data_IF_815337189299
#
_entry.id   IF_815337189299
#
_cell.length_a   1.000
_cell.length_b   1.000
_cell.length_c   1.000
_cell.angle_alpha   90.00
_cell.angle_beta   90.00
_cell.angle_gamma   90.00
#
_symmetry.space_group_name_H-M   'P 1'
#
loop_
_entity.id
_entity.type
_entity.pdbx_description
1 polymer ?
#
# COMPACT_ATOMS: atom_id res chain seq x y z
N UNK A 1 -50.78 48.13 -32.14
CA UNK A 1 -49.65 48.04 -31.18
C UNK A 1 -48.90 47.07 -32.11
N UNK A 2 -47.48 47.50 -32.10
CA UNK A 2 -46.86 46.57 -32.66
C UNK A 2 -46.64 45.19 -33.83
N UNK A 3 -45.33 45.56 -34.47
CA UNK A 3 -45.23 44.97 -35.78
C UNK A 3 -44.06 43.77 -34.60
N UNK A 4 -42.87 42.96 -35.80
CA UNK A 4 -43.35 41.92 -36.69
C UNK A 4 -42.45 40.58 -36.72
N UNK A 5 -42.46 39.92 -37.99
CA UNK A 5 -41.31 38.93 -38.70
C UNK A 5 -41.53 37.97 -38.21
N UNK A 6 -41.98 36.50 -38.83
CA UNK A 6 -40.74 36.11 -39.16
C UNK A 6 -39.87 35.17 -38.78
N UNK A 7 -39.56 33.92 -38.38
CA UNK A 7 -38.45 32.77 -39.42
C UNK A 7 -38.94 31.24 -38.86
N UNK A 8 -39.38 30.10 -39.83
CA UNK A 8 -38.85 29.28 -39.76
C UNK A 8 -39.37 27.64 -38.47
N UNK A 9 -39.68 26.48 -39.31
CA UNK A 9 -40.46 25.79 -38.35
C UNK A 9 -38.95 24.65 -38.06
N UNK A 10 -39.39 24.11 -37.00
CA UNK A 10 -38.49 22.51 -37.97
C UNK A 10 -39.81 21.24 -37.41
N UNK A 11 -40.71 20.48 -37.87
CA UNK A 11 -41.15 19.15 -37.78
C UNK A 11 -41.35 18.51 -36.24
N UNK A 12 -42.27 18.17 -35.87
CA UNK A 12 -42.56 17.58 -34.66
C UNK A 12 -42.57 16.32 -34.77
N UNK A 13 -41.43 16.08 -34.36
CA UNK A 13 -40.98 14.51 -33.89
C UNK A 13 -41.89 13.70 -32.95
N UNK A 14 -42.96 12.45 -33.52
CA UNK A 14 -43.75 11.85 -33.12
C UNK A 14 -43.22 11.53 -31.92
N UNK A 15 -44.57 10.53 -31.38
CA UNK A 15 -44.40 9.91 -29.95
C UNK A 15 -43.60 9.26 -30.26
N UNK A 16 -42.26 8.87 -29.57
CA UNK A 16 -41.30 7.59 -29.63
C UNK A 16 -42.37 6.29 -28.83
N UNK A 17 -42.93 5.52 -29.45
CA UNK A 17 -43.42 3.92 -28.04
C UNK A 17 -42.34 3.51 -27.67
N UNK A 18 -42.08 3.74 -26.72
CA UNK A 18 -41.69 3.35 -25.53
C UNK A 18 -41.29 1.84 -25.08
N UNK A 19 -40.68 1.19 -26.09
CA UNK A 19 -40.35 -0.13 -26.10
C UNK A 19 -40.09 -0.82 -24.71
N UNK A 20 -40.70 -2.01 -23.93
CA UNK A 20 -39.96 -2.39 -23.34
C UNK A 20 -38.37 -2.89 -23.26
N UNK A 21 -37.86 -3.21 -24.33
CA UNK A 21 -36.48 -3.26 -24.77
C UNK A 21 -35.85 -2.05 -23.97
N UNK A 22 -36.28 -0.67 -24.42
CA UNK A 22 -35.08 0.70 -23.98
C UNK A 22 -35.24 0.67 -22.13
N UNK A 23 -36.37 0.33 -21.93
CA UNK A 23 -36.32 0.20 -20.46
C UNK A 23 -35.59 -1.23 -19.56
N UNK A 24 -35.59 -2.32 -20.23
CA UNK A 24 -35.03 -3.08 -20.10
C UNK A 24 -33.52 -3.07 -20.24
N UNK A 25 -33.20 -1.95 -20.80
CA UNK A 25 -31.68 -1.60 -21.44
C UNK A 25 -31.53 -0.49 -20.70
N UNK A 26 -32.12 -0.12 -19.95
CA UNK A 26 -32.02 1.37 -19.32
C UNK A 26 -31.77 0.36 -17.93
N UNK A 27 -32.43 -0.48 -17.51
CA UNK A 27 -32.35 -1.23 -16.23
C UNK A 27 -30.78 -1.96 -16.16
N UNK A 28 -30.56 -2.41 -17.51
CA UNK A 28 -29.30 -3.40 -17.71
C UNK A 28 -28.42 -2.82 -17.29
N UNK A 29 -28.48 -1.59 -17.82
CA UNK A 29 -27.11 -0.10 -17.82
C UNK A 29 -27.21 0.05 -15.93
N UNK A 30 -27.96 0.67 -15.65
CA UNK A 30 -28.32 0.29 -13.83
C UNK A 30 -27.46 -0.71 -13.07
N UNK A 31 -27.77 -1.74 -13.68
CA UNK A 31 -27.28 -2.93 -12.60
C UNK A 31 -25.32 -3.24 -13.16
N UNK A 32 -25.13 -1.87 -13.47
CA UNK A 32 -23.10 -1.44 -13.40
C UNK A 32 -23.38 -1.19 -11.70
N UNK A 33 -23.07 -2.64 -10.72
CA UNK A 33 -22.58 -2.45 -9.93
C UNK A 33 -21.29 -1.71 -9.93
N UNK A 34 -20.84 -0.78 -9.52
CA UNK A 34 -19.65 0.21 -9.41
C UNK A 34 -18.88 -1.11 -8.65
N UNK A 35 -17.45 -1.16 -8.77
CA UNK A 35 -16.51 -2.03 -8.51
C UNK A 35 -16.61 -1.37 -6.79
N UNK A 36 -17.30 -2.39 -6.00
CA UNK A 36 -17.26 -1.96 -4.68
C UNK A 36 -15.67 -1.87 -4.37
N UNK A 37 -14.94 -0.74 -4.29
CA UNK A 37 -13.09 -1.60 -3.70
C UNK A 37 -13.13 -1.58 -3.01
N UNK A 38 -13.11 -3.32 -2.81
CA UNK A 38 -12.97 -3.90 -1.82
C UNK A 38 -11.90 -3.78 -1.30
N UNK A 39 -11.50 -3.64 0.35
CA UNK A 39 -10.32 -3.71 0.81
C UNK A 39 -9.50 -5.71 0.93
N UNK A 40 -8.11 -5.61 0.97
CA UNK A 40 -7.49 -6.79 1.14
C UNK A 40 -8.45 -7.77 1.89
N UNK A 41 -8.84 -7.54 3.14
CA UNK A 41 -9.57 -8.27 4.08
C UNK A 41 -11.24 -8.69 3.28
N UNK A 42 -11.84 -7.75 2.43
CA UNK A 42 -12.85 -7.99 2.06
C UNK A 42 -12.71 -9.41 0.84
N UNK A 43 -11.94 -9.46 0.22
CA UNK A 43 -11.43 -10.35 -0.65
C UNK A 43 -11.37 -11.98 -0.43
N UNK A 44 -11.44 -11.83 1.29
CA UNK A 44 -11.01 -13.37 1.74
C UNK A 44 -12.77 -13.48 1.69
N UNK A 45 -13.23 -14.38 0.88
CA UNK A 45 -14.80 -15.61 0.39
C UNK A 45 -15.24 -15.67 1.56
N UNK A 46 -16.10 -15.44 2.30
CA UNK A 46 -16.83 -15.61 3.42
C UNK A 46 -16.60 -16.25 4.92
N UNK A 47 -15.23 -15.82 5.36
CA UNK A 47 -14.47 -16.34 6.05
C UNK A 47 -15.02 -16.03 7.48
N UNK A 48 -15.79 -16.41 7.90
CA UNK A 48 -16.07 -16.30 9.73
C UNK A 48 -16.93 -14.94 10.20
N UNK A 49 -17.48 -14.90 8.83
CA UNK A 49 -18.54 -13.86 9.28
C UNK A 49 -18.14 -12.23 9.78
N UNK A 50 -17.03 -12.23 9.70
CA UNK A 50 -16.26 -11.29 9.91
C UNK A 50 -16.71 -9.64 9.51
N UNK A 51 -17.22 -9.69 8.28
CA UNK A 51 -18.50 -8.44 7.91
C UNK A 51 -19.30 -7.96 9.36
N UNK A 52 -19.94 -9.04 9.53
CA UNK A 52 -21.17 -8.92 10.15
C UNK A 52 -20.76 -8.97 11.26
N UNK A 53 -19.82 -9.16 11.98
CA UNK A 53 -18.85 -9.03 13.44
C UNK A 53 -18.27 -7.33 13.44
N UNK A 54 -17.90 -7.11 12.33
CA UNK A 54 -17.52 -6.00 12.16
C UNK A 54 -18.59 -4.54 12.48
N UNK A 55 -19.40 -4.76 11.73
CA UNK A 55 -20.52 -4.15 11.87
C UNK A 55 -21.66 -4.15 13.42
N UNK A 56 -21.50 -5.44 14.18
CA UNK A 56 -21.80 -5.61 15.23
C UNK A 56 -21.15 -4.44 15.98
N UNK A 57 -19.61 -4.91 16.12
CA UNK A 57 -18.90 -3.92 17.23
C UNK A 57 -18.67 -2.82 16.60
N UNK A 58 -18.84 -2.40 15.74
CA UNK A 58 -19.38 -0.61 15.04
C UNK A 58 -19.99 -0.30 16.08
N UNK A 59 -21.27 -0.87 16.12
CA UNK A 59 -22.64 -0.43 16.15
C UNK A 59 -22.76 -0.29 17.64
N UNK A 60 -21.94 -1.25 18.30
CA UNK A 60 -21.81 -1.52 19.86
C UNK A 60 -21.12 -0.22 20.17
N UNK A 61 -19.94 -0.15 19.52
CA UNK A 61 -19.19 1.17 19.82
C UNK A 61 -19.61 2.50 19.55
N UNK A 62 -20.02 2.73 18.82
CA UNK A 62 -20.51 4.39 18.35
C UNK A 62 -21.99 4.27 19.21
N UNK A 63 -22.91 3.53 19.97
CA UNK A 63 -23.77 3.54 20.65
C UNK A 63 -22.87 3.91 21.83
N UNK A 64 -21.94 3.08 22.68
CA UNK A 64 -21.46 3.45 24.00
C UNK A 64 -20.63 4.66 23.63
N UNK A 65 -20.10 5.09 22.92
CA UNK A 65 -19.11 6.55 22.31
C UNK A 65 -19.66 7.50 22.03
N UNK A 66 -20.79 7.53 21.50
CA UNK A 66 -21.37 8.28 20.52
C UNK A 66 -20.90 9.18 19.94
N UNK A 67 -19.97 8.38 18.92
CA UNK A 67 -19.20 8.71 17.52
C UNK A 67 -19.79 8.41 16.55
N UNK A 68 -19.84 8.99 15.43
CA UNK A 68 -20.64 8.71 14.22
C UNK A 68 -19.66 7.82 13.27
N UNK A 69 -18.26 7.41 13.65
CA UNK A 69 -17.42 6.79 12.73
C UNK A 69 -16.59 5.76 13.75
N UNK A 70 -16.63 4.57 14.00
CA UNK A 70 -16.33 3.52 14.86
C UNK A 70 -14.63 3.65 14.66
N UNK A 71 -14.29 3.57 13.11
CA UNK A 71 -12.59 3.66 12.82
C UNK A 71 -12.84 4.96 11.58
N UNK A 72 -11.08 4.53 11.94
CA UNK A 72 -10.34 5.40 10.41
C UNK A 72 -11.00 5.10 9.14
N UNK A 73 -11.24 3.82 9.09
CA UNK A 73 -11.56 3.11 7.86
C UNK A 73 -12.56 2.04 7.73
N UNK A 74 -13.53 2.26 6.91
CA UNK A 74 -15.37 2.19 7.46
C UNK A 74 -14.87 0.68 6.11
N UNK A 75 -15.82 -0.25 6.54
CA UNK A 75 -15.55 -1.52 5.93
C UNK A 75 -16.17 -1.60 4.56
N UNK A 76 -15.19 -2.12 3.51
CA UNK A 76 -15.22 -2.01 1.70
C UNK A 76 -15.13 -0.72 1.39
N UNK A 77 -14.69 0.46 2.31
CA UNK A 77 -14.35 1.38 1.32
C UNK A 77 -13.06 2.13 2.15
N UNK A 78 -12.24 1.79 2.06
CA UNK A 78 -10.67 2.15 2.25
C UNK A 78 -9.51 1.94 1.19
N UNK A 79 -8.50 2.85 1.02
CA UNK A 79 -7.43 3.27 0.73
C UNK A 79 -6.45 2.04 0.28
N UNK A 80 -6.55 0.84 -0.49
CA UNK A 80 -6.48 -0.25 -0.99
C UNK A 80 -5.91 -0.37 -2.18
N UNK A 81 -5.62 1.15 -2.74
CA UNK A 81 -5.38 1.24 -4.28
C UNK A 81 -3.29 0.61 -4.04
N UNK A 82 -3.94 -0.39 -5.04
CA UNK A 82 -2.22 -1.09 -5.42
C UNK A 82 -1.77 -1.89 -4.41
N UNK A 83 -2.38 -2.47 -3.48
CA UNK A 83 -2.18 -3.12 -2.41
C UNK A 83 -2.78 -4.49 -2.89
N UNK A 84 -1.60 -5.52 -2.63
CA UNK A 84 -1.70 -6.83 -2.75
C UNK A 84 -1.09 -7.59 -1.56
N UNK A 85 -1.69 -8.90 -1.85
CA UNK A 85 -0.94 -10.01 -0.66
C UNK A 85 -1.05 -11.15 -0.99
N UNK A 86 -0.28 -12.42 -0.69
CA UNK A 86 0.35 -13.35 -1.15
C UNK A 86 -1.57 -14.10 -0.14
N UNK A 87 -1.52 -15.34 -0.69
CA UNK A 87 -2.69 -16.03 0.14
C UNK A 87 -2.30 -16.53 1.09
N UNK A 88 -1.03 -16.91 1.58
CA UNK A 88 -0.74 -17.25 3.09
C UNK A 88 -1.09 -15.89 4.43
N UNK A 89 -1.05 -15.22 3.56
CA UNK A 89 -0.68 -13.24 4.24
C UNK A 89 -1.98 -12.73 4.68
N UNK A 90 -2.98 -13.10 3.22
CA UNK A 90 -4.42 -12.78 3.35
C UNK A 90 -5.08 -13.53 4.31
N UNK A 91 -4.98 -15.11 4.50
CA UNK A 91 -5.37 -16.21 5.41
C UNK A 91 -5.11 -16.09 6.56
N UNK A 92 -3.38 -15.61 6.68
CA UNK A 92 -3.22 -15.20 8.05
C UNK A 92 -4.21 -13.99 8.66
N UNK A 93 -4.14 -13.18 7.69
CA UNK A 93 -4.67 -11.69 8.14
C UNK A 93 -6.34 -12.18 8.88
N UNK A 94 -6.90 -12.67 8.19
CA UNK A 94 -8.37 -12.96 7.86
C UNK A 94 -8.48 -14.14 9.27
N UNK A 95 -7.42 -14.84 9.74
CA UNK A 95 -7.65 -16.08 11.12
C UNK A 95 -7.59 -15.07 12.21
N UNK A 96 -6.60 -13.93 12.05
CA UNK A 96 -6.11 -13.04 13.46
C UNK A 96 -6.81 -11.88 13.12
N UNK A 97 -7.89 -11.52 12.53
CA UNK A 97 -8.88 -10.00 12.74
C UNK A 97 -10.30 -11.30 13.13
N UNK A 98 -10.46 -12.44 12.89
CA UNK A 98 -11.61 -12.98 13.65
C UNK A 98 -11.61 -13.65 15.21
N UNK A 99 -10.18 -14.14 15.38
CA UNK A 99 -9.70 -14.31 16.77
C UNK A 99 -9.67 -12.95 17.84
N UNK A 100 -9.35 -11.49 16.90
CA UNK A 100 -8.52 -10.47 17.91
C UNK A 100 -10.70 -9.56 17.86
N UNK A 101 -10.95 -9.92 17.07
CA UNK A 101 -12.72 -9.51 17.23
C UNK A 101 -13.18 -10.16 18.04
N UNK A 102 -12.98 -11.79 18.21
CA UNK A 102 -14.11 -12.49 19.48
C UNK A 102 -13.00 -12.07 20.81
N UNK A 103 -12.12 -12.01 21.01
CA UNK A 103 -11.36 -11.39 22.35
C UNK A 103 -11.90 -9.71 22.72
N UNK A 104 -12.44 -9.01 21.41
CA UNK A 104 -12.83 -7.71 22.13
C UNK A 104 -14.58 -7.95 22.77
N UNK A 105 -15.50 -8.99 21.94
CA UNK A 105 -16.36 -9.53 22.01
C UNK A 105 -16.41 -10.12 23.32
N UNK A 106 -15.75 -10.83 23.78
CA UNK A 106 -15.44 -11.47 25.30
C UNK A 106 -14.55 -10.67 26.41
N UNK A 107 -13.98 -9.92 25.97
CA UNK A 107 -13.37 -8.87 27.14
C UNK A 107 -14.25 -7.75 27.01
N UNK A 108 -14.90 -7.57 26.10
CA UNK A 108 -15.67 -6.00 26.07
C UNK A 108 -15.08 -4.75 25.65
N UNK A 109 -13.87 -5.21 25.43
CA UNK A 109 -12.41 -4.07 25.23
C UNK A 109 -12.61 -3.19 24.02
N UNK A 110 -13.66 -2.30 23.70
CA UNK A 110 -14.40 -1.83 22.60
C UNK A 110 -13.29 -0.84 21.92
N UNK A 111 -12.69 -0.12 23.10
CA UNK A 111 -11.55 0.86 22.53
C UNK A 111 -10.74 0.39 21.76
N UNK A 112 -10.05 -1.09 22.08
CA UNK A 112 -9.02 -1.96 21.12
C UNK A 112 -9.49 -2.26 19.54
N UNK A 113 -11.07 -2.29 19.44
CA UNK A 113 -11.17 -2.31 17.95
C UNK A 113 -10.99 -0.98 17.22
N UNK A 114 -11.00 -0.05 17.55
CA UNK A 114 -10.46 0.79 16.30
C UNK A 114 -8.96 0.95 16.43
N UNK A 115 -8.06 1.32 17.72
CA UNK A 115 -7.01 0.51 17.49
C UNK A 115 -6.09 -0.43 16.76
N UNK A 116 -6.81 -1.90 16.89
CA UNK A 116 -6.80 -2.82 15.86
C UNK A 116 -6.72 -2.67 14.71
N UNK A 117 -8.37 -2.08 14.38
CA UNK A 117 -8.23 -2.20 12.83
C UNK A 117 -8.16 -0.75 12.07
N UNK A 118 -7.32 0.34 12.90
CA UNK A 118 -7.03 1.06 11.74
C UNK A 118 -4.94 0.50 11.47
N UNK A 119 -4.49 0.07 12.82
CA UNK A 119 -3.29 -0.49 13.42
C UNK A 119 -3.19 -1.66 11.39
N UNK A 120 -4.03 -2.24 11.59
CA UNK A 120 -3.88 -3.01 10.44
C UNK A 120 -4.21 -2.74 8.93
N UNK A 121 -4.74 -1.63 8.75
CA UNK A 121 -4.97 -1.13 7.40
C UNK A 121 -3.68 0.05 7.61
N UNK A 122 -3.01 0.58 8.25
CA UNK A 122 -1.75 1.52 8.24
C UNK A 122 -0.72 0.70 8.09
N UNK A 123 -0.66 -0.27 9.21
CA UNK A 123 0.88 -0.87 9.20
C UNK A 123 0.87 -2.49 8.70
N UNK A 124 -0.19 -3.02 9.38
CA UNK A 124 0.11 -4.36 8.84
C UNK A 124 -0.11 -4.96 7.70
N UNK A 125 -0.91 -4.59 6.61
CA UNK A 125 -1.53 -4.94 5.02
C UNK A 125 -0.40 -4.10 4.28
N UNK A 126 0.31 -2.63 4.43
CA UNK A 126 1.25 -2.58 3.52
C UNK A 126 2.32 -3.36 3.59
N UNK A 127 2.31 -3.71 5.19
CA UNK A 127 3.98 -4.09 5.56
C UNK A 127 3.50 -5.56 5.07
N UNK A 128 2.61 -6.63 4.92
CA UNK A 128 2.78 -7.98 4.45
C UNK A 128 2.71 -7.47 2.62
N UNK A 129 2.18 -6.74 2.26
CA UNK A 129 2.69 -6.22 1.00
C UNK A 129 3.55 -5.95 0.03
N UNK A 130 4.44 -5.36 1.34
CA UNK A 130 5.79 -4.94 0.77
C UNK A 130 6.87 -6.72 0.72
N UNK A 131 6.43 -7.45 1.92
CA UNK A 131 6.95 -9.27 2.05
C UNK A 131 6.93 -9.99 0.35
N UNK A 132 5.46 -9.57 0.24
CA UNK A 132 4.76 -10.42 -1.23
C UNK A 132 5.61 -9.63 -2.46
N UNK A 133 5.80 -8.69 -2.25
CA UNK A 133 6.05 -7.58 -3.59
C UNK A 133 7.59 -7.19 -3.84
N UNK A 134 8.62 -7.13 -2.89
CA UNK A 134 9.64 -6.80 -2.44
C UNK A 134 10.81 -7.64 -2.69
N UNK A 135 12.02 -7.49 -3.09
CA UNK A 135 12.94 -8.06 -3.17
C UNK A 135 13.80 -8.51 -1.82
N UNK A 136 14.16 -9.41 -1.41
CA UNK A 136 14.52 -10.64 -2.34
C UNK A 136 12.98 -11.78 -2.73
N UNK A 137 12.28 -11.36 -1.79
CA UNK A 137 10.92 -12.33 -1.41
C UNK A 137 10.55 -12.12 -3.62
N UNK A 138 9.97 -11.28 -4.13
CA UNK A 138 9.86 -11.23 -4.90
C UNK A 138 10.52 -10.78 -6.16
N UNK A 139 10.80 -11.94 -6.96
CA UNK A 139 12.13 -12.11 -8.01
C UNK A 139 11.06 -11.97 -10.22
N UNK A 140 10.94 -10.77 -10.42
CA UNK A 140 10.69 -10.63 -11.64
C UNK A 140 8.98 -10.09 -11.33
N UNK A 141 8.04 -11.23 -10.64
CA UNK A 141 7.14 -11.12 -10.75
C UNK A 141 5.94 -11.90 -9.30
N UNK A 142 5.01 -11.93 -8.77
CA UNK A 142 4.32 -12.79 -7.81
C UNK A 142 3.04 -12.65 -7.87
N UNK A 143 2.57 -14.35 -8.24
CA UNK A 143 0.86 -14.39 -7.81
C UNK A 143 0.46 -14.00 -6.69
N UNK A 144 -0.56 -12.94 -6.48
CA UNK A 144 -0.92 -12.10 -5.17
C UNK A 144 -3.01 -11.93 -5.65
N UNK A 145 -3.12 -11.52 -4.04
CA UNK A 145 -4.52 -11.02 -4.37
C UNK A 145 -4.27 -9.51 -4.86
N UNK A 146 -5.21 -9.06 -5.60
CA UNK A 146 -5.42 -7.71 -5.47
C UNK A 146 -6.38 -7.12 -4.98
N UNK A 147 -5.70 -6.55 -3.94
CA UNK A 147 -7.06 -6.09 -2.94
C UNK A 147 -7.88 -5.49 -3.57
N UNK A 148 -8.26 -4.08 -4.47
CA UNK A 148 -9.29 -3.78 -5.24
C UNK A 148 -9.96 -4.54 -6.18
N UNK A 149 -9.70 -5.76 -6.79
CA UNK A 149 -10.67 -6.33 -7.47
C UNK A 149 -10.88 -7.89 -6.93
N UNK A 150 -10.28 -8.32 -5.75
CA UNK A 150 -10.34 -9.76 -5.06
C UNK A 150 -10.00 -10.82 -6.28
N UNK A 151 -9.12 -10.39 -7.15
CA UNK A 151 -8.87 -11.43 -7.84
C UNK A 151 -6.97 -12.08 -7.49
N UNK A 152 -6.82 -13.09 -7.88
CA UNK A 152 -5.53 -13.36 -8.06
C UNK A 152 -4.73 -12.93 -9.36
N UNK A 153 -4.08 -12.04 -9.52
CA UNK A 153 -3.28 -11.75 -10.40
C UNK A 153 -1.72 -11.73 -10.41
N UNK A 154 -1.09 -11.55 -11.38
CA UNK A 154 0.74 -12.27 -11.40
C UNK A 154 1.28 -10.75 -11.77
N UNK A 155 1.47 -9.98 -10.25
CA UNK A 155 1.99 -8.60 -10.27
C UNK A 155 3.44 -8.33 -10.30
N UNK A 156 4.06 -7.17 -11.39
CA UNK A 156 5.22 -7.01 -11.21
C UNK A 156 6.23 -6.99 -9.71
N UNK A 157 7.04 -7.14 -9.56
CA UNK A 157 7.55 -6.98 -8.41
C UNK A 157 8.19 -5.22 -7.90
N UNK A 158 7.27 -4.79 -6.93
CA UNK A 158 7.75 -3.27 -6.53
C UNK A 158 9.06 -2.89 -6.83
N UNK A 159 9.39 -1.62 -7.35
CA UNK A 159 10.55 -0.67 -7.29
C UNK A 159 11.14 -0.28 -6.36
N UNK A 160 12.67 -1.08 -6.05
CA UNK A 160 12.84 -0.51 -4.85
C UNK A 160 13.20 1.14 -3.69
N UNK A 161 12.87 1.86 -4.66
CA UNK A 161 12.49 2.70 -4.33
C UNK A 161 11.16 2.90 -3.36
N UNK A 162 9.96 2.01 -4.13
CA UNK A 162 9.30 1.93 -3.06
C UNK A 162 9.23 1.06 -1.79
N UNK A 163 10.05 -0.37 -2.18
CA UNK A 163 10.06 -1.10 -1.05
C UNK A 163 10.71 -0.46 -0.21
N UNK A 164 12.23 0.55 -0.18
CA UNK A 164 12.63 1.15 0.63
C UNK A 164 12.69 2.40 0.59
N UNK A 165 11.64 3.30 0.87
CA UNK A 165 11.86 4.61 0.99
C UNK A 165 13.07 5.46 1.62
N UNK A 166 13.55 4.73 2.67
CA UNK A 166 15.02 4.98 3.52
C UNK A 166 16.34 4.51 2.85
N UNK A 167 16.26 3.94 1.87
CA UNK A 167 17.32 3.18 0.96
C UNK A 167 18.23 4.34 1.39
N UNK A 168 18.32 5.35 1.27
CA UNK A 168 19.39 6.18 1.46
C UNK A 168 20.68 6.09 2.72
N UNK A 169 20.32 5.04 3.53
CA UNK A 169 21.42 4.16 4.12
C UNK A 169 22.17 3.43 3.97
N UNK A 170 22.32 2.85 2.26
CA UNK A 170 22.82 1.94 1.86
C UNK A 170 23.80 3.49 1.32
N UNK A 171 23.76 4.50 0.44
CA UNK A 171 24.54 5.86 -0.05
C UNK A 171 25.62 6.12 1.01
N UNK A 172 24.93 6.35 2.65
CA UNK A 172 25.69 6.49 3.22
C UNK A 172 26.80 5.75 3.94
N UNK A 173 26.41 4.49 4.12
CA UNK A 173 27.51 3.49 4.57
C UNK A 173 28.41 3.58 3.21
N UNK A 174 27.68 3.22 1.97
CA UNK A 174 29.42 3.49 0.81
C UNK A 174 29.88 4.97 1.32
N UNK A 175 28.74 5.88 1.34
CA UNK A 175 30.18 6.83 1.78
C UNK A 175 31.29 6.90 2.67
N UNK A 176 30.21 6.15 3.75
CA UNK A 176 31.11 5.59 5.34
C UNK A 176 32.56 4.69 5.01
N UNK A 177 32.60 3.51 3.73
CA UNK A 177 33.47 2.77 4.21
C UNK A 177 33.90 3.35 2.91
N UNK A 178 34.13 4.42 2.02
CA UNK A 178 35.00 5.13 0.81
C UNK A 178 35.59 6.08 1.49
N UNK A 179 35.08 6.77 3.01
CA UNK A 179 36.18 7.70 3.48
C UNK A 179 37.02 6.69 4.31
N UNK A 180 36.30 5.51 5.14
CA UNK A 180 37.39 4.60 5.94
C UNK A 180 38.79 4.50 5.14
N UNK A 181 38.48 3.62 3.68
CA UNK A 181 38.85 2.88 2.96
C UNK A 181 40.13 4.19 2.15
N UNK A 182 39.66 5.30 2.00
CA UNK A 182 40.34 6.40 1.25
C UNK A 182 41.38 6.61 2.60
N UNK A 183 41.23 7.06 4.10
CA UNK A 183 41.95 7.35 4.85
C UNK A 183 43.00 6.33 5.12
N UNK A 184 42.97 5.19 4.78
CA UNK A 184 43.67 4.21 5.39
C UNK A 184 44.72 3.82 4.43
N UNK A 185 44.12 4.14 3.08
CA UNK A 185 45.26 4.38 1.93
C UNK A 185 45.89 5.62 1.88
N UNK A 186 45.90 6.48 2.35
CA UNK A 186 46.69 7.88 2.20
C UNK A 186 47.30 7.75 3.81
N UNK A 187 47.16 7.41 4.58
CA UNK A 187 48.13 7.00 6.05
C UNK A 187 49.30 5.95 5.56
N UNK A 188 48.19 4.84 4.52
CA UNK A 188 49.65 4.01 4.05
C UNK A 188 50.86 4.76 3.05
N UNK A 189 50.48 5.78 2.30
CA UNK A 189 51.06 6.30 1.22
C UNK A 189 52.14 7.63 1.97
N UNK A 190 51.62 7.85 2.96
CA UNK A 190 52.37 9.40 4.06
C UNK A 190 53.44 8.12 4.83
N UNK A 191 53.06 6.79 5.22
CA UNK A 191 53.98 6.22 5.77
C UNK A 191 54.95 6.04 5.33
N UNK A 192 54.80 5.21 4.04
CA UNK A 192 55.73 4.74 3.24
C UNK A 192 57.17 5.95 2.35
N UNK A 193 56.20 7.12 1.84
CA UNK A 193 57.12 8.22 1.54
C UNK A 193 58.04 9.14 2.86
N UNK A 194 57.24 9.28 4.34
CA UNK A 194 57.83 9.38 5.19
C UNK A 194 59.49 8.06 5.74
N UNK A 195 59.36 7.27 5.31
CA UNK A 195 60.56 6.08 5.37
C UNK A 195 61.12 6.46 4.00
N UNK A 196 60.58 6.62 3.18
CA UNK A 196 61.84 6.70 2.21
C UNK A 196 62.81 8.03 1.90
N UNK A 197 62.21 9.09 2.84
CA UNK A 197 62.29 10.21 2.54
C UNK A 197 63.80 9.86 4.10
N UNK A 198 63.31 9.43 5.08
CA UNK A 198 64.58 8.94 6.17
C UNK A 198 65.46 8.68 6.10
N UNK A 199 64.93 7.29 4.46
CA UNK A 199 66.29 6.62 3.90
C UNK A 199 66.94 7.07 2.99
N UNK A 200 67.15 8.24 2.67
CA UNK A 200 67.31 9.20 1.73
C UNK A 200 68.45 10.52 2.41
N UNK A 201 67.72 10.96 3.94
CA UNK A 201 68.47 11.72 4.27
C UNK A 201 69.60 11.01 5.36
N UNK A 202 69.45 9.88 5.77
CA UNK A 202 70.57 8.91 6.31
C UNK A 202 71.63 8.85 5.40
N UNK A 203 71.55 8.30 4.26
CA UNK A 203 72.61 8.56 2.86
C UNK A 203 73.28 9.71 2.66
N UNK A 204 72.97 10.97 3.31
CA UNK A 204 73.55 12.28 2.74
C UNK A 204 74.55 12.05 3.65
N UNK A 205 74.08 11.72 4.95
CA UNK A 205 75.14 11.84 6.32
C UNK A 205 76.49 11.09 5.98
N UNK A 206 76.60 10.23 5.19
CA UNK A 206 77.36 9.27 4.91
C UNK A 206 78.52 9.92 3.95
N UNK A 207 78.79 11.01 4.15
CA UNK A 207 79.37 11.38 2.72
C UNK A 207 81.22 10.84 2.38
N UNK A 208 81.89 11.07 1.15
CA UNK A 208 82.46 10.23 0.77
C UNK A 208 83.78 10.02 1.52
N UNK A 209 84.72 8.48 2.27
CA UNK A 209 86.04 8.72 2.68
C UNK A 209 86.93 9.23 1.32
#
# INVERSE_FOLDING_TARGET
MALPKSFFAPRALGPASRSPATLALLLLLLACESPETEGCIHCGLHSKNLKTRFAYLCAQYRERYRQANCTGYPWGRESSLGLALDDMSLDLLLEKTHRVFRVIEINQSLTDFPKFWNWLHEVKIPEQSREALCPPACQGSALVWNCTTCRRVELRCWDMKTCYPEGGGLEKITRLICSISGSCLFLGIVSCALEFWLRANTREEEGPV
#
